data_IF_901918467663
#
_entry.id   IF_901918467663
#
_cell.length_a   1.000
_cell.length_b   1.000
_cell.length_c   1.000
_cell.angle_alpha   90.00
_cell.angle_beta   90.00
_cell.angle_gamma   90.00
#
_symmetry.space_group_name_H-M   'P 1'
#
loop_
_entity.id
_entity.type
_entity.pdbx_description
1 polymer ?
#
# COMPACT_ATOMS: atom_id res chain seq x y z
N UNK A 1 -14.50 19.11 -13.50
CA UNK A 1 -14.68 18.34 -12.64
C UNK A 1 -14.04 17.27 -13.20
N UNK A 2 -12.79 16.70 -12.62
CA UNK A 2 -12.44 15.13 -12.73
C UNK A 2 -13.35 14.35 -11.96
N UNK A 3 -12.77 12.71 -12.05
CA UNK A 3 -13.97 12.13 -11.28
C UNK A 3 -13.48 12.00 -10.11
N UNK A 4 -12.34 12.26 -9.56
CA UNK A 4 -11.67 12.23 -8.03
C UNK A 4 -12.37 13.03 -7.77
N UNK A 5 -12.25 14.39 -7.92
CA UNK A 5 -13.31 15.54 -7.45
C UNK A 5 -14.36 15.75 -7.26
N UNK A 6 -15.30 14.87 -8.20
CA UNK A 6 -16.99 14.70 -8.14
C UNK A 6 -17.30 13.83 -7.00
N UNK A 7 -16.49 12.54 -7.24
CA UNK A 7 -16.57 11.91 -5.99
C UNK A 7 -16.18 12.64 -4.33
N UNK A 8 -15.22 13.02 -4.20
CA UNK A 8 -14.77 13.67 -2.97
C UNK A 8 -16.21 15.12 -2.75
N UNK A 9 -16.67 15.75 -4.16
CA UNK A 9 -17.34 16.40 -3.84
C UNK A 9 -18.52 15.59 -2.82
N UNK A 10 -18.64 14.92 -3.80
CA UNK A 10 -20.42 13.94 -3.04
C UNK A 10 -20.12 13.27 -1.86
N UNK A 11 -18.98 12.71 -1.61
CA UNK A 11 -18.84 12.42 0.20
C UNK A 11 -18.86 13.22 1.11
N UNK A 12 -18.56 14.42 0.75
CA UNK A 12 -18.56 15.88 1.52
C UNK A 12 -19.75 15.98 1.55
N UNK A 13 -20.76 15.87 0.20
CA UNK A 13 -22.46 15.87 0.84
C UNK A 13 -23.29 15.12 1.40
N UNK A 14 -22.56 14.04 1.28
CA UNK A 14 -23.19 12.54 2.03
C UNK A 14 -22.68 13.11 3.61
N UNK A 15 -21.22 13.13 3.98
CA UNK A 15 -20.92 13.43 5.59
C UNK A 15 -21.74 14.36 6.09
N UNK A 16 -22.07 15.69 5.06
CA UNK A 16 -23.06 16.89 5.76
C UNK A 16 -24.42 16.32 5.66
N UNK A 17 -24.48 15.76 5.35
CA UNK A 17 -26.49 15.34 5.24
C UNK A 17 -26.09 14.08 6.22
N UNK A 18 -25.52 12.81 6.58
CA UNK A 18 -25.43 12.39 7.78
C UNK A 18 -25.27 13.51 8.95
N UNK A 19 -25.20 14.22 9.28
CA UNK A 19 -24.51 14.72 10.24
C UNK A 19 -23.33 13.83 10.97
N UNK A 20 -22.53 13.03 10.49
CA UNK A 20 -21.37 12.07 11.10
C UNK A 20 -20.55 13.38 11.69
N UNK A 21 -19.91 12.40 12.98
CA UNK A 21 -18.85 12.72 13.83
C UNK A 21 -17.29 13.11 12.98
N UNK A 22 -17.10 11.95 12.19
CA UNK A 22 -15.94 11.73 11.72
C UNK A 22 -15.53 11.53 10.19
N UNK A 23 -14.77 12.58 9.51
CA UNK A 23 -14.62 11.90 7.94
C UNK A 23 -13.22 11.58 7.60
N UNK A 24 -13.28 10.06 7.51
CA UNK A 24 -12.16 9.79 6.58
C UNK A 24 -11.81 10.05 5.16
N UNK A 25 -10.70 10.94 4.92
CA UNK A 25 -10.92 11.60 3.65
C UNK A 25 -9.15 10.62 3.30
N UNK A 26 -8.71 9.98 2.13
CA UNK A 26 -7.64 9.98 1.73
C UNK A 26 -7.35 10.37 0.94
N UNK A 27 -6.32 11.05 0.60
CA UNK A 27 -5.68 12.05 -0.43
C UNK A 27 -5.44 11.20 -1.81
N UNK A 28 -5.86 11.52 -3.05
CA UNK A 28 -5.40 10.76 -3.90
C UNK A 28 -4.25 11.06 -4.39
N UNK A 29 -3.73 11.78 -4.87
CA UNK A 29 -2.03 11.75 -5.14
C UNK A 29 -1.06 12.90 -4.01
N UNK A 30 -0.44 12.65 -3.53
CA UNK A 30 0.21 13.60 -3.02
C UNK A 30 -0.15 14.02 -1.65
N UNK A 31 -0.73 15.46 -1.77
CA UNK A 31 -1.24 15.92 -0.29
C UNK A 31 -1.72 17.59 -0.60
N UNK A 32 -0.36 18.22 -0.12
CA UNK A 32 -0.63 19.77 -0.77
C UNK A 32 -1.24 19.97 -1.96
N UNK A 33 -1.17 19.63 -3.10
CA UNK A 33 -1.95 20.09 -4.31
C UNK A 33 -3.18 19.22 -4.62
N UNK A 34 -3.39 18.19 -3.66
CA UNK A 34 -4.52 17.77 -3.75
C UNK A 34 -5.68 17.79 -3.85
N UNK A 35 -7.10 17.48 -4.03
CA UNK A 35 -8.83 18.34 -3.57
C UNK A 35 -8.72 17.83 -2.51
N UNK A 36 -8.63 16.92 -1.44
CA UNK A 36 -8.57 16.94 -0.42
C UNK A 36 -8.11 17.96 0.87
N UNK A 37 -7.30 18.45 0.27
CA UNK A 37 -6.20 19.49 1.12
C UNK A 37 -7.30 20.49 1.50
N UNK A 38 -8.55 21.16 0.58
CA UNK A 38 -9.42 21.83 0.99
C UNK A 38 -10.53 21.88 2.26
N UNK A 39 -10.35 20.76 2.95
CA UNK A 39 -10.71 20.34 4.17
C UNK A 39 -9.91 20.69 4.99
N UNK A 40 -9.02 21.06 5.26
CA UNK A 40 -7.53 21.28 5.83
C UNK A 40 -7.70 20.76 7.41
N UNK A 41 -7.86 19.64 7.81
CA UNK A 41 -8.11 18.80 8.54
C UNK A 41 -7.02 19.12 9.55
N UNK A 42 -7.20 19.06 10.70
CA UNK A 42 -6.87 18.90 12.22
C UNK A 42 -5.59 17.65 12.33
N UNK A 43 -6.48 16.54 11.82
CA UNK A 43 -5.76 15.57 12.31
C UNK A 43 -5.44 14.99 10.78
N UNK A 44 -4.07 14.59 11.05
CA UNK A 44 -3.58 14.13 9.85
C UNK A 44 -2.75 12.77 9.96
N UNK A 45 -2.71 11.47 9.31
CA UNK A 45 -2.54 10.56 9.17
C UNK A 45 -1.58 10.10 8.52
N UNK A 46 -0.13 9.79 8.59
CA UNK A 46 0.83 9.52 7.70
C UNK A 46 1.48 8.36 7.50
N UNK A 47 0.98 7.33 6.51
CA UNK A 47 1.04 6.09 7.03
C UNK A 47 2.64 5.36 6.41
N UNK A 48 3.13 6.03 5.85
CA UNK A 48 5.27 5.94 5.12
C UNK A 48 5.52 7.36 4.05
N UNK A 49 6.27 6.83 4.15
CA UNK A 49 7.45 7.64 2.23
C UNK A 49 7.85 6.42 1.92
N UNK A 50 7.01 6.76 0.48
CA UNK A 50 7.86 5.48 -0.76
C UNK A 50 7.76 6.52 -2.29
N UNK A 51 8.69 6.01 -2.84
CA UNK A 51 8.85 6.51 -4.19
C UNK A 51 7.43 5.70 -4.97
N UNK A 52 6.54 7.17 -5.08
CA UNK A 52 5.38 6.85 -6.15
C UNK A 52 5.01 7.86 -6.93
N UNK A 53 4.64 8.45 -8.36
CA UNK A 53 4.31 9.73 -8.97
C UNK A 53 5.05 10.71 -8.86
N UNK A 54 6.37 10.08 -8.78
CA UNK A 54 7.87 11.26 -8.70
C UNK A 54 7.60 12.23 -9.94
N UNK A 55 7.00 11.99 -10.98
CA UNK A 55 6.57 13.08 -11.56
C UNK A 55 5.55 14.65 -11.06
N UNK A 56 5.00 14.02 -10.53
CA UNK A 56 4.06 15.00 -9.54
C UNK A 56 4.56 15.27 -7.91
N UNK A 57 5.55 14.65 -7.25
CA UNK A 57 5.45 14.45 -6.14
C UNK A 57 6.86 14.95 -5.62
N UNK A 58 7.86 15.18 -6.79
CA UNK A 58 9.34 15.58 -6.62
C UNK A 58 9.95 14.02 -6.24
N UNK A 59 11.17 13.75 -6.52
CA UNK A 59 12.61 13.04 -6.97
C UNK A 59 13.27 12.49 -5.64
N UNK A 60 12.71 13.18 -4.46
CA UNK A 60 13.21 12.55 -3.20
C UNK A 60 12.20 12.55 -2.52
N UNK A 61 12.66 11.59 -1.11
CA UNK A 61 11.42 11.14 -0.27
C UNK A 61 11.72 12.39 0.32
N UNK A 62 12.29 13.51 0.87
CA UNK A 62 11.90 14.75 1.37
C UNK A 62 11.19 15.94 0.57
N UNK A 63 11.02 15.62 -0.28
CA UNK A 63 9.40 16.21 -1.67
C UNK A 63 8.46 15.57 -1.44
N UNK A 64 9.01 14.51 -1.48
CA UNK A 64 7.07 13.31 -1.22
C UNK A 64 6.47 13.56 0.37
N UNK A 65 7.67 13.78 1.12
CA UNK A 65 7.39 14.42 2.58
C UNK A 65 6.08 15.62 2.45
N UNK A 66 6.96 16.33 1.93
CA UNK A 66 6.81 18.05 2.06
C UNK A 66 5.16 18.08 1.28
N UNK A 67 4.96 17.57 -0.08
CA UNK A 67 3.67 17.79 -0.47
C UNK A 67 2.68 16.80 0.51
N UNK A 68 2.99 15.46 1.64
CA UNK A 68 2.40 15.15 2.05
C UNK A 68 2.16 15.53 3.52
N UNK A 69 3.00 15.97 4.28
CA UNK A 69 2.38 17.06 5.13
C UNK A 69 1.56 18.57 4.89
N UNK A 70 1.94 18.75 3.96
CA UNK A 70 1.35 19.89 3.30
C UNK A 70 -0.03 19.85 3.18
N UNK A 71 -0.67 18.92 3.39
CA UNK A 71 -1.71 18.01 2.71
C UNK A 71 -3.23 19.52 3.87
N UNK A 72 -2.71 19.97 5.15
CA UNK A 72 -3.55 21.02 5.84
C UNK A 72 -2.17 22.22 6.77
N UNK A 73 -2.56 22.76 6.44
CA UNK A 73 -2.01 24.16 6.94
C UNK A 73 -2.42 24.41 9.14
N UNK A 74 -3.14 23.77 9.41
CA UNK A 74 -3.84 23.37 10.37
C UNK A 74 -3.61 21.97 11.17
N UNK A 75 -2.44 21.86 11.38
CA UNK A 75 -2.83 19.90 11.86
C UNK A 75 -2.50 20.44 13.22
N UNK A 76 -3.34 19.81 14.09
CA UNK A 76 -3.44 19.91 15.16
C UNK A 76 -1.89 18.02 15.79
N UNK A 77 -2.92 17.02 15.16
CA UNK A 77 -1.99 16.28 15.87
C UNK A 77 -2.00 15.67 14.16
N UNK A 78 -0.39 15.07 14.13
CA UNK A 78 -0.04 14.57 13.47
C UNK A 78 0.26 12.73 13.64
N UNK A 79 -0.62 11.84 12.98
CA UNK A 79 0.26 10.46 13.51
C UNK A 79 1.41 9.70 12.59
N UNK A 80 2.01 9.04 12.75
CA UNK A 80 3.05 8.55 11.81
C UNK A 80 3.23 6.96 11.91
N UNK A 81 3.09 6.69 10.58
CA UNK A 81 3.33 4.92 10.65
C UNK A 81 5.01 4.35 10.25
N UNK A 82 5.08 4.27 9.58
CA UNK A 82 6.33 4.07 9.46
C UNK A 82 7.55 4.99 8.62
N UNK A 83 8.83 5.80 9.16
CA UNK A 83 9.45 6.99 8.56
C UNK A 83 10.57 7.18 8.77
N UNK A 84 11.82 7.04 8.30
CA UNK A 84 12.98 6.85 8.46
C UNK A 84 13.27 8.35 9.21
N UNK A 85 14.26 7.70 10.01
CA UNK A 85 14.61 8.83 11.33
C UNK A 85 15.43 10.24 10.36
N UNK A 86 15.94 10.41 9.37
CA UNK A 86 16.11 11.69 8.65
C UNK A 86 15.05 12.62 8.10
N UNK A 87 14.18 11.43 7.78
CA UNK A 87 13.02 12.17 7.44
C UNK A 87 11.83 13.31 8.98
N UNK A 88 12.16 12.36 10.03
CA UNK A 88 11.46 12.98 11.14
C UNK A 88 11.82 14.67 11.25
N UNK A 89 13.25 14.49 11.62
CA UNK A 89 13.87 15.72 11.64
C UNK A 89 13.28 16.94 10.69
N UNK A 90 12.55 16.54 9.79
CA UNK A 90 12.10 17.89 8.81
C UNK A 90 11.02 17.93 8.63
N UNK A 91 9.90 17.04 9.49
CA UNK A 91 8.73 17.35 9.93
C UNK A 91 8.21 19.15 10.22
N UNK A 92 8.67 19.35 11.11
CA UNK A 92 8.30 20.96 11.84
C UNK A 92 8.78 21.21 10.94
N UNK A 93 10.44 21.57 10.40
CA UNK A 93 10.55 22.37 9.29
C UNK A 93 9.41 22.96 8.19
N UNK A 94 8.97 21.69 7.52
CA UNK A 94 8.34 21.59 6.44
C UNK A 94 7.13 22.42 6.68
N UNK A 95 6.25 21.76 7.86
CA UNK A 95 4.96 22.34 8.47
C UNK A 95 4.83 22.26 10.07
N UNK A 96 5.01 24.16 10.03
CA UNK A 96 4.93 24.26 11.58
C UNK A 96 3.67 24.58 12.31
N UNK A 97 2.61 24.35 11.57
CA UNK A 97 1.25 24.09 12.19
C UNK A 97 1.41 23.06 12.75
N UNK A 98 1.99 22.19 12.83
CA UNK A 98 2.02 20.51 13.30
C UNK A 98 2.67 20.88 14.75
N UNK A 99 1.41 20.54 15.73
CA UNK A 99 1.54 20.93 17.49
C UNK A 99 1.96 19.67 17.70
N UNK A 100 1.22 18.53 17.77
CA UNK A 100 1.87 16.88 18.46
C UNK A 100 2.40 15.86 17.95
N UNK A 101 3.09 14.70 17.11
CA UNK A 101 3.24 13.99 16.61
C UNK A 101 3.24 12.73 17.62
N UNK A 102 2.52 12.02 16.76
CA UNK A 102 2.56 10.38 17.24
C UNK A 102 2.98 9.35 16.45
N UNK A 103 3.88 8.49 17.08
CA UNK A 103 4.43 7.63 16.28
C UNK A 103 3.57 6.27 16.86
N UNK A 104 3.62 5.06 15.52
CA UNK A 104 2.55 3.66 15.77
C UNK A 104 3.53 2.80 17.04
N UNK A 105 5.23 2.94 16.51
CA UNK A 105 6.11 2.32 17.04
C UNK A 105 5.91 2.50 18.93
N UNK A 106 5.55 3.96 19.27
CA UNK A 106 5.59 4.17 20.63
C UNK A 106 3.90 4.26 20.96
N UNK A 107 3.62 3.69 20.64
CA UNK A 107 2.04 3.50 21.24
C UNK A 107 1.90 2.81 22.09
N UNK A 108 1.01 3.14 23.28
CA UNK A 108 1.13 2.23 24.26
C UNK A 108 0.49 1.18 24.74
N UNK A 109 -0.16 1.24 23.31
CA UNK A 109 -1.43 -0.29 23.12
C UNK A 109 -0.06 -1.23 23.33
N UNK A 110 -0.30 -2.33 25.06
CA UNK A 110 0.56 -2.98 25.46
C UNK A 110 0.66 -4.23 24.14
N UNK A 111 1.47 -4.14 22.71
CA UNK A 111 1.81 -5.54 22.62
C UNK A 111 2.78 -5.60 22.80
N UNK A 112 2.95 -7.28 23.60
CA UNK A 112 4.22 -8.19 23.67
C UNK A 112 5.04 -8.40 22.38
N UNK A 113 4.66 -8.01 21.28
CA UNK A 113 5.13 -8.06 19.77
C UNK A 113 6.28 -6.89 19.50
N UNK A 114 7.49 -7.48 19.23
CA UNK A 114 8.30 -6.73 18.49
C UNK A 114 7.73 -5.64 17.02
N UNK A 115 7.72 -4.37 17.44
CA UNK A 115 6.86 -4.06 16.48
C UNK A 115 7.60 -3.83 15.08
N UNK A 116 9.04 -4.63 14.50
CA UNK A 116 9.69 -4.60 13.80
C UNK A 116 9.47 -6.01 13.00
N UNK A 117 8.97 -6.74 13.41
CA UNK A 117 8.40 -8.39 13.18
C UNK A 117 7.13 -8.18 12.63
N UNK A 118 6.35 -6.93 13.31
CA UNK A 118 4.96 -7.17 12.52
C UNK A 118 4.85 -7.27 11.09
N UNK A 119 3.46 -7.90 10.14
CA UNK A 119 3.40 -7.33 8.56
C UNK A 119 3.09 -6.05 8.24
N UNK A 120 3.67 -4.97 7.24
CA UNK A 120 2.54 -3.79 7.03
C UNK A 120 1.43 -3.76 7.27
N UNK A 121 0.38 -4.82 7.17
CA UNK A 121 -1.09 -4.86 7.35
C UNK A 121 -1.40 -4.22 8.95
N UNK A 122 -0.08 -5.26 9.79
CA UNK A 122 -0.41 -5.16 11.57
C UNK A 122 -0.22 -3.59 11.62
N UNK A 123 0.96 -3.48 11.01
CA UNK A 123 1.81 -1.72 11.38
C UNK A 123 1.01 -0.87 10.91
N UNK A 124 -0.21 -0.62 10.01
CA UNK A 124 -1.53 -0.09 9.50
C UNK A 124 -2.43 -0.35 10.64
N UNK A 125 -2.97 -1.22 11.25
CA UNK A 125 -3.77 -1.47 12.02
C UNK A 125 -2.97 -0.89 13.29
N UNK A 126 -2.17 -0.97 14.32
CA UNK A 126 -1.63 -0.49 14.96
C UNK A 126 -1.96 1.14 14.75
N UNK A 127 -1.55 1.98 13.70
CA UNK A 127 -1.55 3.40 13.46
C UNK A 127 -2.73 3.94 13.47
N UNK A 128 -3.90 2.91 12.95
CA UNK A 128 -5.59 3.21 12.95
C UNK A 128 -6.33 3.16 14.21
N UNK A 129 -5.43 2.29 15.02
CA UNK A 129 -5.77 2.36 16.62
C UNK A 129 -4.99 3.48 17.90
N UNK A 130 -4.02 3.87 17.31
CA UNK A 130 -3.22 5.09 17.91
C UNK A 130 -4.07 5.85 17.80
N UNK A 131 -4.58 6.69 16.34
CA UNK A 131 -5.65 7.51 16.10
C UNK A 131 -6.68 7.36 17.02
N UNK A 132 -7.68 6.00 17.09
CA UNK A 132 -9.00 5.87 18.08
C UNK A 132 -8.45 6.53 19.38
N UNK A 133 -7.44 5.76 19.92
CA UNK A 133 -6.99 6.18 20.75
C UNK A 133 -6.76 7.55 21.67
N UNK A 134 -6.33 8.13 20.66
CA UNK A 134 -6.16 9.73 21.09
C UNK A 134 -7.28 10.64 20.13
N UNK A 135 -8.66 9.98 19.71
CA UNK A 135 -9.73 11.14 19.19
C UNK A 135 -10.55 10.30 19.64
N UNK A 136 -10.85 9.65 20.30
CA UNK A 136 -12.18 9.09 20.79
C UNK A 136 -12.15 8.54 21.59
N UNK A 137 -10.82 8.86 22.85
CA UNK A 137 -10.80 7.23 23.98
C UNK A 137 -11.44 5.93 23.84
N UNK A 138 -10.87 5.57 23.36
CA UNK A 138 -11.16 4.35 22.66
C UNK A 138 -10.41 3.08 23.96
N UNK A 139 -11.55 3.36 24.40
CA UNK A 139 -11.10 2.35 26.12
C UNK A 139 -11.19 0.06 25.75
N UNK A 140 -11.22 0.18 24.19
CA UNK A 140 -11.20 -1.46 24.35
C UNK A 140 -9.99 -2.43 24.16
N UNK A 141 -9.84 -3.63 25.00
CA UNK A 141 -8.44 -4.08 25.31
C UNK A 141 -8.42 -4.84 23.67
N UNK A 142 -7.72 -3.89 22.73
CA UNK A 142 -7.11 -4.44 21.39
C UNK A 142 -5.94 -5.40 21.06
N UNK A 143 -6.24 -6.80 21.05
CA UNK A 143 -4.75 -7.94 20.71
C UNK A 143 -4.93 -8.26 19.31
N UNK A 144 -3.60 -7.68 18.62
CA UNK A 144 -2.93 -7.09 17.36
C UNK A 144 -3.21 -8.89 17.35
N UNK A 145 -2.80 -10.00 18.07
CA UNK A 145 -2.76 -11.34 18.33
C UNK A 145 -3.93 -12.36 17.60
N UNK A 146 -5.50 -11.29 18.17
CA UNK A 146 -6.71 -12.39 17.98
C UNK A 146 -7.44 -11.89 16.92
N UNK A 147 -7.13 -10.63 16.07
CA UNK A 147 -7.61 -9.87 14.67
C UNK A 147 -6.40 -10.00 13.87
N UNK A 148 -7.75 -11.13 12.83
CA UNK A 148 -7.67 -11.40 11.32
C UNK A 148 -7.43 -9.86 10.49
N UNK A 149 -6.83 -8.64 10.92
CA UNK A 149 -6.50 -7.88 9.29
C UNK A 149 -6.37 -8.24 8.36
N UNK A 150 -7.42 -8.46 7.78
CA UNK A 150 -7.53 -8.87 6.47
C UNK A 150 -7.72 -7.87 4.99
N UNK A 151 -6.96 -7.04 4.97
CA UNK A 151 -7.46 -5.88 3.87
C UNK A 151 -7.71 -6.98 2.81
N UNK A 152 -8.85 -6.36 1.68
CA UNK A 152 -9.05 -7.24 0.29
C UNK A 152 -7.63 -6.67 -0.67
N UNK A 153 -7.15 -8.19 -1.63
CA UNK A 153 -5.76 -7.30 -2.38
C UNK A 153 -5.06 -6.78 -1.22
N UNK A 154 -4.58 -7.26 -0.12
CA UNK A 154 -3.08 -6.77 0.61
C UNK A 154 -2.64 -8.09 1.15
N UNK A 155 -2.01 -8.01 0.93
CA UNK A 155 -0.86 -9.90 1.01
C UNK A 155 -1.90 -10.98 1.87
N UNK A 156 -3.29 -11.08 0.71
CA UNK A 156 -4.62 -11.65 0.86
C UNK A 156 -4.32 -13.07 0.69
N UNK A 157 -4.45 -14.18 1.79
CA UNK A 157 -4.38 -15.65 1.59
C UNK A 157 -5.77 -15.82 0.52
N UNK A 158 -5.51 -16.46 -0.36
CA UNK A 158 -6.88 -16.52 -1.07
C UNK A 158 -7.00 -18.25 -1.19
N UNK A 159 -5.76 -18.94 -0.66
CA UNK A 159 -5.83 -20.44 -0.51
C UNK A 159 -4.88 -20.96 0.54
N UNK A 160 -4.87 -22.16 1.09
CA UNK A 160 -3.95 -22.53 1.91
C UNK A 160 -3.17 -23.79 1.58
N UNK A 161 -3.94 -25.02 0.09
CA UNK A 161 -3.26 -25.83 -0.19
C UNK A 161 -3.66 -25.86 -1.18
N UNK A 162 -2.83 -25.73 -2.69
CA UNK A 162 -1.15 -24.77 -2.66
C UNK A 162 -1.56 -23.24 -2.00
N UNK A 163 -0.54 -22.87 -1.13
CA UNK A 163 -0.58 -21.50 -0.59
C UNK A 163 -0.52 -20.26 -2.29
N UNK A 164 -2.09 -19.90 -1.80
CA UNK A 164 -2.32 -18.35 -2.81
C UNK A 164 -2.52 -17.58 -1.94
N UNK A 165 -1.52 -16.71 -2.35
CA UNK A 165 -1.43 -15.02 -2.08
C UNK A 165 -2.06 -13.91 -3.13
N UNK A 166 -2.80 -12.81 -2.83
CA UNK A 166 -2.59 -11.61 -3.84
C UNK A 166 -2.61 -10.00 -3.29
N UNK A 167 -1.85 -9.77 -4.05
CA UNK A 167 -1.70 -8.81 -3.43
C UNK A 167 -1.29 -7.34 -4.21
N UNK A 168 -2.09 -6.17 -4.14
CA UNK A 168 -2.24 -5.41 -4.98
C UNK A 168 -1.04 -3.94 -5.24
N UNK A 169 0.35 -4.51 -4.17
CA UNK A 169 1.59 -3.90 -4.51
C UNK A 169 1.74 -3.40 -6.02
N UNK A 170 2.02 -1.88 -6.23
CA UNK A 170 2.04 -1.31 -7.62
C UNK A 170 2.89 -0.28 -7.85
N UNK A 171 4.22 -0.59 -6.55
CA UNK A 171 5.29 0.57 -6.49
C UNK A 171 6.38 -0.21 -5.61
N UNK A 172 7.50 0.15 -6.08
CA UNK A 172 8.59 -0.35 -5.08
C UNK A 172 8.50 -0.50 -3.65
N UNK A 173 8.47 0.22 -2.89
CA UNK A 173 8.08 0.48 -1.49
C UNK A 173 6.68 -0.86 -1.31
N UNK A 174 5.55 -1.07 -1.56
CA UNK A 174 4.42 -1.71 -1.47
C UNK A 174 5.06 -3.32 -2.00
N UNK A 175 5.72 -3.30 -3.01
CA UNK A 175 6.47 -4.86 -3.06
C UNK A 175 7.48 -5.20 -2.40
N UNK A 176 8.26 -4.18 -2.00
CA UNK A 176 9.50 -4.47 -0.35
C UNK A 176 8.93 -5.12 0.67
N UNK A 177 7.37 -4.30 0.76
CA UNK A 177 6.94 -4.76 2.01
C UNK A 177 6.29 -5.67 1.93
N UNK A 178 5.61 -6.55 0.77
CA UNK A 178 4.90 -7.64 0.65
C UNK A 178 5.87 -8.89 0.41
N UNK A 179 7.24 -8.59 0.08
CA UNK A 179 8.36 -9.22 0.22
C UNK A 179 8.71 -9.65 1.56
N UNK A 180 9.32 -9.01 2.02
CA UNK A 180 9.36 -8.87 3.43
C UNK A 180 8.36 -10.05 4.31
N UNK A 181 7.24 -9.55 4.07
CA UNK A 181 6.04 -10.62 5.02
C UNK A 181 6.13 -11.49 4.23
N UNK A 182 6.55 -11.94 3.43
CA UNK A 182 6.65 -13.44 2.38
C UNK A 182 7.86 -13.77 3.28
N UNK A 183 8.88 -13.61 3.28
CA UNK A 183 9.96 -14.01 3.99
C UNK A 183 10.14 -14.36 5.59
N UNK A 184 9.01 -13.47 6.22
CA UNK A 184 8.80 -13.39 7.66
C UNK A 184 7.82 -14.86 7.54
N UNK A 185 7.03 -14.98 7.11
CA UNK A 185 6.27 -15.81 7.33
C UNK A 185 6.76 -17.23 6.84
N UNK A 186 7.56 -17.22 5.57
CA UNK A 186 7.77 -18.64 4.61
C UNK A 186 9.13 -18.55 4.51
N UNK A 187 10.05 -17.92 5.08
CA UNK A 187 11.12 -18.32 5.19
C UNK A 187 12.05 -18.12 3.92
N UNK A 188 11.88 -17.74 2.89
CA UNK A 188 11.77 -18.09 1.03
C UNK A 188 11.98 -19.21 1.04
N UNK A 189 11.14 -20.08 1.12
CA UNK A 189 10.22 -20.88 0.55
C UNK A 189 10.10 -20.89 -0.85
N UNK A 190 10.23 -21.61 -2.27
CA UNK A 190 9.89 -21.26 -3.43
C UNK A 190 8.48 -21.38 -3.69
N UNK A 191 8.67 -19.89 -4.71
CA UNK A 191 7.12 -19.48 -4.99
C UNK A 191 6.88 -18.51 -6.13
N UNK A 192 6.20 -19.04 -6.97
CA UNK A 192 5.55 -18.77 -8.32
C UNK A 192 4.85 -17.44 -7.97
N UNK A 193 5.79 -16.35 -8.82
CA UNK A 193 5.25 -15.03 -9.01
C UNK A 193 4.69 -14.50 -9.96
N UNK A 194 3.25 -14.34 -9.95
CA UNK A 194 2.37 -14.05 -11.44
C UNK A 194 2.55 -12.44 -11.09
N UNK A 195 3.10 -11.35 -11.73
CA UNK A 195 3.27 -10.54 -12.33
C UNK A 195 1.87 -9.75 -13.23
N UNK A 196 1.73 -8.51 -13.39
CA UNK A 196 0.98 -7.79 -14.10
C UNK A 196 1.03 -6.18 -13.64
N UNK A 197 1.31 -5.54 -14.30
CA UNK A 197 1.54 -4.12 -14.31
C UNK A 197 0.57 -3.37 -15.13
N UNK A 198 0.13 -2.21 -14.08
CA UNK A 198 -0.75 -0.96 -14.85
C UNK A 198 0.40 0.10 -15.62
N UNK A 199 -0.24 0.32 -16.99
CA UNK A 199 0.56 1.03 -17.67
C UNK A 199 0.57 2.24 -16.89
N UNK A 200 2.57 2.68 -17.25
CA UNK A 200 2.59 4.37 -16.68
C UNK A 200 3.28 4.21 -14.98
N UNK A 201 3.35 2.53 -14.71
CA UNK A 201 3.94 2.35 -13.84
C UNK A 201 5.47 1.94 -13.51
N UNK A 202 6.15 1.75 -12.87
CA UNK A 202 7.85 1.52 -12.84
C UNK A 202 7.90 0.01 -12.70
N UNK A 203 7.56 -0.40 -13.86
CA UNK A 203 7.46 -2.21 -13.97
C UNK A 203 8.72 -2.94 -13.64
N UNK A 204 9.92 -1.91 -14.46
CA UNK A 204 11.59 -2.30 -14.35
C UNK A 204 12.24 -2.40 -13.07
N UNK A 205 11.63 -1.39 -11.76
CA UNK A 205 12.54 -1.30 -10.78
C UNK A 205 11.91 -2.36 -10.06
N UNK A 206 10.48 -2.93 -10.52
CA UNK A 206 9.69 -4.07 -10.20
C UNK A 206 10.71 -5.57 -10.05
N UNK A 207 10.02 -5.42 -11.56
CA UNK A 207 10.75 -6.88 -12.14
C UNK A 207 11.71 -6.80 -11.28
N UNK A 208 13.38 -5.69 -11.19
CA UNK A 208 14.54 -5.98 -11.27
C UNK A 208 14.59 -6.46 -9.73
N UNK A 209 13.28 -5.64 -8.69
CA UNK A 209 13.77 -6.24 -7.30
C UNK A 209 13.51 -7.51 -7.23
N UNK A 210 12.04 -8.18 -7.87
CA UNK A 210 11.58 -10.08 -7.99
C UNK A 210 13.08 -10.63 -8.20
N UNK A 211 13.36 -10.20 -9.39
CA UNK A 211 14.67 -10.94 -9.93
C UNK A 211 15.73 -10.97 -8.99
N UNK A 212 15.69 -10.28 -8.24
CA UNK A 212 17.09 -10.12 -6.69
C UNK A 212 16.72 -11.73 -5.61
N UNK A 213 15.82 -12.43 -5.75
CA UNK A 213 15.33 -13.41 -4.95
C UNK A 213 15.38 -14.64 -6.27
N UNK A 214 15.82 -15.34 -5.38
CA UNK A 214 16.27 -16.88 -6.31
C UNK A 214 15.15 -17.79 -6.23
N UNK A 215 14.10 -17.35 -4.91
CA UNK A 215 13.03 -18.15 -4.84
C UNK A 215 11.79 -17.63 -5.25
N UNK A 216 11.89 -16.81 -6.11
CA UNK A 216 10.84 -16.68 -7.07
C UNK A 216 11.13 -16.92 -8.72
N UNK A 217 10.04 -17.98 -8.94
CA UNK A 217 9.67 -18.16 -10.43
C UNK A 217 9.06 -16.90 -10.77
N UNK A 218 8.93 -16.49 -12.02
CA UNK A 218 8.75 -15.29 -12.52
C UNK A 218 7.68 -15.73 -13.38
N UNK A 219 5.73 -15.47 -13.73
CA UNK A 219 5.29 -15.37 -14.86
C UNK A 219 4.50 -14.39 -14.57
N UNK A 220 4.98 -14.18 -16.10
CA UNK A 220 4.10 -12.79 -16.93
C UNK A 220 2.65 -12.67 -17.00
N UNK A 221 1.89 -12.56 -16.75
CA UNK A 221 0.54 -12.37 -17.09
C UNK A 221 0.11 -11.18 -18.09
N UNK A 222 -0.57 -12.02 -19.63
CA UNK A 222 -1.42 -12.10 -20.58
C UNK A 222 -2.44 -11.94 -20.47
N UNK A 223 -3.06 -11.04 -19.92
CA UNK A 223 -4.37 -10.74 -19.72
C UNK A 223 -5.53 -9.55 -20.47
N UNK A 224 -6.05 -9.53 -21.82
CA UNK A 224 -6.93 -8.59 -22.50
C UNK A 224 -8.35 -8.00 -20.85
N UNK A 225 -8.66 -8.68 -20.26
CA UNK A 225 -9.53 -7.55 -19.89
C UNK A 225 -9.13 -7.33 -18.54
N UNK A 226 -7.53 -7.05 -17.94
CA UNK A 226 -7.15 -6.48 -17.35
C UNK A 226 -6.88 -5.11 -17.60
N UNK A 227 -7.24 -4.03 -16.99
CA UNK A 227 -7.51 -2.74 -17.23
C UNK A 227 -6.48 -1.94 -17.67
N UNK A 228 -6.21 -1.31 -18.32
CA UNK A 228 -4.79 -0.75 -18.81
C UNK A 228 -3.44 -1.56 -18.49
N UNK A 229 -3.41 -2.69 -18.91
CA UNK A 229 -2.25 -3.71 -18.58
C UNK A 229 -1.06 -2.49 -19.47
N UNK A 230 -0.10 -2.83 -18.56
CA UNK A 230 1.17 -2.67 -19.00
C UNK A 230 1.68 -3.79 -20.62
N UNK A 231 2.25 -3.30 -21.58
CA UNK A 231 2.20 -4.64 -22.68
C UNK A 231 3.20 -5.49 -22.10
N UNK A 232 2.89 -6.51 -22.99
CA UNK A 232 3.70 -7.78 -22.03
C UNK A 232 5.14 -8.39 -22.96
N UNK A 233 5.14 -7.25 -24.34
CA UNK A 233 6.28 -7.79 -24.34
C UNK A 233 7.30 -6.93 -24.26
N UNK A 234 6.55 -5.23 -23.23
CA UNK A 234 7.80 -5.02 -22.59
C UNK A 234 8.14 -5.59 -21.42
N UNK A 235 7.58 -6.02 -20.74
CA UNK A 235 8.15 -7.23 -19.71
C UNK A 235 8.85 -7.90 -19.86
N UNK A 236 8.57 -8.62 -21.06
CA UNK A 236 9.73 -9.91 -21.76
C UNK A 236 10.50 -9.20 -22.01
N UNK A 237 10.97 -8.17 -22.67
CA UNK A 237 11.87 -7.70 -23.18
C UNK A 237 12.78 -7.11 -22.30
N UNK A 238 12.37 -6.57 -21.39
CA UNK A 238 12.96 -6.32 -20.10
C UNK A 238 13.93 -7.84 -19.23
N UNK A 239 12.85 -8.65 -19.42
CA UNK A 239 13.50 -9.89 -18.77
C UNK A 239 14.02 -10.43 -19.09
N UNK A 240 14.47 -10.27 -21.08
CA UNK A 240 14.89 -10.89 -21.04
C UNK A 240 16.34 -10.26 -21.16
N UNK A 241 16.14 -8.72 -21.11
CA UNK A 241 17.49 -7.58 -21.08
C UNK A 241 18.51 -8.43 -19.48
N UNK A 242 17.81 -8.34 -18.64
CA UNK A 242 18.63 -8.82 -17.38
C UNK A 242 18.82 -10.40 -17.31
N UNK A 243 18.28 -11.03 -18.43
CA UNK A 243 18.75 -12.60 -18.03
C UNK A 243 17.80 -13.05 -17.35
N UNK A 244 16.84 -13.10 -17.24
CA UNK A 244 15.73 -14.07 -16.24
C UNK A 244 14.08 -14.71 -17.20
N UNK A 245 14.68 -16.32 -16.74
CA UNK A 245 13.65 -16.88 -16.77
C UNK A 245 12.12 -16.12 -16.40
N UNK A 246 11.20 -16.63 -17.21
CA UNK A 246 10.29 -16.84 -17.12
C UNK A 246 8.97 -17.25 -18.07
N UNK A 247 7.56 -17.61 -17.54
CA UNK A 247 7.05 -17.87 -18.16
C UNK A 247 5.71 -16.94 -18.90
N UNK A 248 5.07 -16.79 -19.90
CA UNK A 248 3.95 -15.79 -20.09
C UNK A 248 2.66 -16.82 -19.98
N UNK A 249 1.46 -16.39 -18.97
CA UNK A 249 0.24 -17.08 -19.08
C UNK A 249 -1.13 -16.21 -18.84
N UNK A 250 -2.23 -16.84 -18.96
CA UNK A 250 -2.99 -16.23 -19.02
C UNK A 250 -3.52 -16.05 -16.88
N UNK A 251 -4.36 -15.32 -16.94
CA UNK A 251 -5.04 -14.97 -15.27
C UNK A 251 -5.25 -16.43 -15.07
N UNK A 252 -5.99 -16.99 -15.70
CA UNK A 252 -6.68 -18.19 -15.24
C UNK A 252 -5.43 -19.63 -14.84
N UNK A 253 -4.12 -19.49 -15.44
CA UNK A 253 -3.34 -20.11 -14.96
C UNK A 253 -3.11 -19.91 -14.09
N UNK A 254 -3.05 -19.04 -12.68
CA UNK A 254 -2.81 -18.80 -11.44
C UNK A 254 -3.63 -19.68 -10.86
N UNK A 255 -4.86 -19.75 -10.77
CA UNK A 255 -5.92 -20.76 -10.14
C UNK A 255 -5.42 -21.79 -10.39
N UNK A 256 -5.07 -22.44 -11.29
CA UNK A 256 -4.95 -24.14 -11.57
C UNK A 256 -2.94 -24.19 -11.23
N UNK A 257 -2.45 -23.66 -11.02
CA UNK A 257 -1.24 -23.45 -10.57
C UNK A 257 -1.25 -24.56 -8.75
N UNK A 258 -0.23 -25.55 -9.08
CA UNK A 258 -0.67 -26.92 -8.03
C UNK A 258 0.36 -26.22 -6.98
N UNK A 259 1.48 -25.20 -7.59
CA UNK A 259 2.44 -24.30 -6.33
C UNK A 259 1.98 -23.65 -5.32
N UNK A 260 2.71 -23.09 -4.37
CA UNK A 260 2.24 -22.03 -3.59
C UNK A 260 2.96 -20.58 -5.09
N UNK A 261 1.96 -19.76 -4.78
CA UNK A 261 1.78 -18.48 -5.36
C UNK A 261 1.22 -17.50 -4.97
N UNK A 262 2.07 -16.35 -5.56
CA UNK A 262 1.55 -14.81 -5.57
C UNK A 262 1.38 -14.01 -6.83
N UNK A 263 -0.31 -13.51 -6.58
CA UNK A 263 -0.39 -12.84 -7.67
C UNK A 263 -0.26 -11.24 -7.03
N UNK A 264 0.67 -10.33 -8.01
CA UNK A 264 1.18 -9.47 -7.49
C UNK A 264 1.36 -8.12 -8.54
N UNK A 265 1.35 -6.76 -8.69
CA UNK A 265 1.71 -5.67 -9.67
C UNK A 265 0.40 -5.29 -9.61
N UNK A 266 -0.33 -4.98 -9.25
CA UNK A 266 -1.60 -3.83 -9.91
C UNK A 266 -3.10 -4.25 -8.55
N UNK A 267 -3.62 -3.30 -8.29
CA UNK A 267 -5.12 -3.07 -7.47
C UNK A 267 -6.17 -3.98 -8.63
N UNK A 268 -5.70 -3.05 -10.22
CA UNK A 268 -6.75 -3.59 -11.13
C UNK A 268 -6.83 -5.19 -11.57
N UNK A 269 -5.59 -5.68 -11.53
CA UNK A 269 -5.22 -7.15 -11.58
C UNK A 269 -5.52 -7.97 -10.32
N UNK A 270 -5.84 -7.76 -9.46
CA UNK A 270 -6.20 -8.66 -8.38
C UNK A 270 -8.27 -8.12 -8.12
N UNK A 271 -8.47 -6.93 -8.74
CA UNK A 271 -9.54 -6.79 -8.53
C UNK A 271 -10.72 -7.77 -10.04
N UNK A 272 -9.30 -7.82 -11.04
CA UNK A 272 -9.97 -8.67 -12.39
C UNK A 272 -9.82 -10.50 -11.86
N UNK A 273 -8.67 -10.95 -11.08
CA UNK A 273 -8.89 -11.90 -10.09
C UNK A 273 -9.80 -12.28 -9.15
N UNK A 274 -10.43 -11.24 -8.74
CA UNK A 274 -11.52 -11.47 -7.62
C UNK A 274 -12.74 -11.50 -7.99
N UNK A 275 -12.81 -10.43 -9.44
CA UNK A 275 -14.44 -10.94 -10.12
C UNK A 275 -14.43 -12.22 -10.80
N UNK A 276 -13.11 -13.09 -11.28
CA UNK A 276 -13.92 -13.96 -12.01
C UNK A 276 -14.03 -15.38 -10.83
N UNK A 277 -13.16 -15.18 -9.63
CA UNK A 277 -13.75 -15.97 -8.43
C UNK A 277 -14.78 -15.83 -7.50
N UNK A 278 -15.64 -14.99 -7.85
CA UNK A 278 -16.49 -13.91 -7.00
C UNK A 278 -16.18 -14.36 -5.50
N UNK A 279 -14.93 -13.31 -4.87
CA UNK A 279 -14.37 -13.50 -4.01
C UNK A 279 -14.50 -12.21 -3.78
#
# INVERSE_FOLDING_TARGET
>A
LGYFESLFLIACKVFLLNNDDYFICEAGIGGKLDTTSIIQSNTVVLTNIGFDHQELLGNSKLEILDQKVNISQNIKNLFIGELDKSLISNIKSLNNSIERIYFSKDSSLNFDLNFDELSYVQKNAILAFLVLDKLIDFKNTFSIENETFQQPGRFETVSIKPLKIIDGSHNISGLEAAIRDYQKKYLNDPIDVFVGFKKGKNYKEMLMLISKYSFFNIFVINDDEFYQQEKVENLTDYLDLIKKNYAVVPLDYFDNNMNSSILIGSLYLIGEYKKRNKL
#
